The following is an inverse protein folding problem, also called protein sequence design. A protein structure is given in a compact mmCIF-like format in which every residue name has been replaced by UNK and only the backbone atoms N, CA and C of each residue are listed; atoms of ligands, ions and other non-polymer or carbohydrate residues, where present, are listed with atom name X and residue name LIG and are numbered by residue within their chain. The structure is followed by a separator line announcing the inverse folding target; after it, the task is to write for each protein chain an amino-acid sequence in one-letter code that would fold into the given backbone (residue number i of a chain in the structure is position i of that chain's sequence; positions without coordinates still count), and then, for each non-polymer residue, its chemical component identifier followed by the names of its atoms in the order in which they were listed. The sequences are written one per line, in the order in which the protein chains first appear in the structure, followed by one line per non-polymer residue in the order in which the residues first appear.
data_IF_609904154729
#
_entry.id   IF_609904154729
#
_cell.length_a   1.000
_cell.length_b   1.000
_cell.length_c   1.000
_cell.angle_alpha   90.00
_cell.angle_beta   90.00
_cell.angle_gamma   90.00
#
_symmetry.space_group_name_H-M   'P 1'
#
loop_
_entity.id
_entity.type
_entity.pdbx_description
1 polymer ?
#
# COMPACT_ATOMS: atom_id res chain seq x y z
N UNK A 1 -11.32 -22.68 12.69
CA UNK A 1 -11.55 -21.52 13.38
C UNK A 1 -12.83 -20.77 12.39
N UNK A 2 -13.73 -19.77 12.97
CA UNK A 2 -14.61 -19.17 12.73
C UNK A 2 -14.32 -18.15 12.17
N UNK A 3 -14.85 -17.12 10.94
CA UNK A 3 -14.69 -16.09 10.61
C UNK A 3 -15.30 -15.21 11.36
N UNK A 4 -14.71 -13.69 11.66
CA UNK A 4 -14.69 -12.87 12.68
C UNK A 4 -15.57 -12.11 11.62
N UNK A 5 -16.85 -12.07 12.47
CA UNK A 5 -17.94 -10.81 12.15
C UNK A 5 -18.16 -9.74 12.93
N UNK A 6 -17.23 -8.91 13.86
CA UNK A 6 -17.74 -8.01 14.33
C UNK A 6 -17.80 -8.20 15.68
N UNK A 7 -17.86 -9.54 16.57
CA UNK A 7 -17.80 -9.92 17.42
C UNK A 7 -16.68 -9.58 18.69
N UNK A 8 -16.55 -9.72 20.26
CA UNK A 8 -15.69 -9.22 20.80
C UNK A 8 -14.46 -9.68 20.66
N UNK A 9 -13.28 -9.12 21.08
CA UNK A 9 -11.89 -9.36 20.65
C UNK A 9 -11.73 -9.45 21.86
N UNK A 10 -12.32 -9.16 23.03
CA UNK A 10 -11.53 -8.94 24.45
C UNK A 10 -10.79 -10.39 24.86
N UNK A 11 -9.53 -10.48 25.23
CA UNK A 11 -9.07 -11.83 25.01
C UNK A 11 -8.68 -12.98 24.37
N UNK A 12 -9.22 -12.47 22.91
CA UNK A 12 -9.12 -13.29 21.68
C UNK A 12 -7.81 -13.22 20.80
N UNK A 13 -7.43 -14.08 20.04
CA UNK A 13 -6.32 -14.09 18.89
C UNK A 13 -7.15 -14.16 18.06
N UNK A 14 -6.88 -13.39 16.90
CA UNK A 14 -7.25 -13.15 15.75
C UNK A 14 -6.07 -13.21 14.86
N UNK A 15 -6.12 -14.26 13.37
CA UNK A 15 -5.45 -13.95 12.32
C UNK A 15 -6.24 -13.32 11.19
N UNK A 16 -5.05 -12.07 10.60
CA UNK A 16 -5.92 -11.76 9.72
C UNK A 16 -4.90 -12.05 8.66
N UNK A 17 -5.68 -12.85 7.30
CA UNK A 17 -5.14 -13.18 6.31
C UNK A 17 -4.56 -12.06 5.33
N UNK A 18 -3.64 -11.89 4.59
CA UNK A 18 -3.43 -11.25 3.19
C UNK A 18 -4.28 -11.81 2.38
N UNK A 19 -4.62 -10.94 1.68
CA UNK A 19 -5.52 -11.30 0.56
C UNK A 19 -4.75 -10.23 -0.75
N UNK A 20 -5.28 -11.05 -1.74
CA UNK A 20 -4.90 -10.36 -3.02
C UNK A 20 -3.35 -9.65 -3.33
N UNK A 21 -3.31 -8.72 -4.22
CA UNK A 21 -2.27 -7.97 -4.51
C UNK A 21 -1.03 -7.07 -3.19
N UNK A 22 0.04 -6.92 -3.05
CA UNK A 22 1.01 -5.92 -1.89
C UNK A 22 0.37 -5.11 -1.55
N UNK A 23 -0.47 -4.40 -3.14
CA UNK A 23 -0.99 -3.14 -3.09
C UNK A 23 -2.17 -3.44 -2.10
N UNK A 24 -3.38 -4.35 -2.24
CA UNK A 24 -4.05 -4.33 -1.50
C UNK A 24 -4.08 -4.65 0.13
N UNK A 25 -2.65 -5.39 0.57
CA UNK A 25 -1.99 -5.92 1.70
C UNK A 25 -2.05 -4.94 3.00
N UNK A 26 -1.01 -3.78 1.66
CA UNK A 26 0.01 -2.43 2.34
C UNK A 26 -1.53 -1.28 2.41
N UNK A 27 -2.52 -1.57 1.98
CA UNK A 27 -3.46 -0.55 1.68
C UNK A 27 -4.46 -0.81 2.84
N UNK A 28 -4.41 -1.69 3.59
CA UNK A 28 -6.00 -2.53 4.18
C UNK A 28 -4.89 -2.41 5.77
N UNK A 29 -3.77 -2.79 5.53
CA UNK A 29 -2.60 -2.90 7.04
C UNK A 29 -3.17 -1.42 7.75
N UNK A 30 -3.24 -0.56 7.56
CA UNK A 30 -4.17 0.72 8.11
C UNK A 30 -5.40 0.26 9.48
N UNK A 31 -5.58 -0.79 9.01
CA UNK A 31 -6.76 -1.35 10.10
C UNK A 31 -6.70 -2.59 11.10
N UNK A 32 -5.47 -2.50 10.82
CA UNK A 32 -4.92 -3.70 11.74
C UNK A 32 -4.90 -3.16 13.28
N UNK A 33 -4.15 -1.86 13.41
CA UNK A 33 -4.33 -1.42 15.21
C UNK A 33 -6.05 -1.05 15.96
N UNK A 34 -6.56 -1.35 14.79
CA UNK A 34 -8.20 -1.24 15.18
C UNK A 34 -8.53 -2.33 16.28
N UNK A 35 -7.82 -3.73 15.80
CA UNK A 35 -8.11 -4.99 16.12
C UNK A 35 -7.82 -5.08 17.54
N UNK A 36 -6.36 -4.24 18.25
CA UNK A 36 -6.26 -4.07 19.59
C UNK A 36 -6.76 -3.42 20.40
N UNK A 37 -7.37 -2.37 19.47
CA UNK A 37 -8.19 -0.84 20.34
C UNK A 37 -9.91 -2.01 20.62
N UNK A 38 -10.35 -3.04 19.70
CA UNK A 38 -11.22 -3.87 19.88
C UNK A 38 -10.95 -4.95 21.35
N UNK A 39 -9.96 -5.12 21.82
CA UNK A 39 -9.78 -5.96 23.38
C UNK A 39 -8.80 -6.83 22.25
N UNK A 40 -8.27 -7.36 21.13
CA UNK A 40 -7.43 -8.45 21.09
C UNK A 40 -6.29 -8.81 21.43
N UNK A 41 -6.25 -10.13 22.38
CA UNK A 41 -4.94 -10.39 23.23
C UNK A 41 -4.27 -10.30 21.88
N UNK A 42 -4.27 -10.94 21.33
CA UNK A 42 -3.18 -11.15 19.98
C UNK A 42 -3.58 -11.21 18.38
N UNK A 43 -2.95 -10.43 17.52
CA UNK A 43 -3.00 -9.84 16.41
C UNK A 43 -2.04 -11.10 15.50
N UNK A 44 -2.14 -12.06 14.78
CA UNK A 44 -1.17 -12.92 13.77
C UNK A 44 -1.34 -12.15 12.25
N UNK A 45 -0.80 -11.75 11.79
CA UNK A 45 -0.53 -11.44 10.41
C UNK A 45 0.25 -12.69 9.54
N UNK A 46 -1.05 -13.13 8.79
CA UNK A 46 -0.61 -14.52 7.50
C UNK A 46 -0.61 -13.64 6.26
N UNK A 47 0.81 -13.36 6.13
CA UNK A 47 1.51 -12.92 4.72
C UNK A 47 2.39 -13.51 3.82
N UNK A 48 2.90 -12.44 2.80
CA UNK A 48 4.38 -13.17 2.33
C UNK A 48 4.98 -12.14 2.68
N UNK A 49 6.50 -13.07 2.93
CA UNK A 49 7.74 -12.86 3.32
C UNK A 49 8.57 -11.55 3.05
N UNK A 50 8.08 -11.14 1.75
CA UNK A 50 8.41 -9.84 1.19
C UNK A 50 8.35 -8.47 2.22
N UNK A 51 6.95 -8.63 2.87
CA UNK A 51 6.36 -7.43 3.55
C UNK A 51 6.92 -7.25 5.22
N UNK A 52 7.68 -8.89 5.79
CA UNK A 52 7.38 -9.03 7.32
C UNK A 52 8.50 -7.32 7.78
N UNK A 53 9.66 -7.12 7.44
CA UNK A 53 10.67 -5.81 7.36
C UNK A 53 9.80 -5.03 7.41
N UNK A 54 8.68 -4.36 6.32
CA UNK A 54 7.93 -3.57 6.55
C UNK A 54 6.76 -3.42 7.63
N UNK A 55 6.12 -4.08 7.70
CA UNK A 55 4.96 -4.60 8.64
C UNK A 55 5.28 -4.59 10.01
N UNK A 56 7.12 -5.18 10.38
CA UNK A 56 7.69 -5.36 11.55
C UNK A 56 7.77 -4.00 12.56
N UNK A 57 7.22 -2.70 11.94
CA UNK A 57 6.97 -1.65 12.51
C UNK A 57 5.95 -1.53 13.01
N UNK A 58 4.81 -2.00 13.07
CA UNK A 58 3.64 -2.23 13.45
C UNK A 58 3.26 -2.43 14.65
N UNK A 59 3.16 -1.50 16.27
CA UNK A 59 2.92 -2.76 17.23
C UNK A 59 1.89 -3.42 17.40
N UNK A 60 0.95 -3.28 16.63
CA UNK A 60 0.02 -3.80 16.78
C UNK A 60 -0.41 -5.87 16.38
N UNK A 61 0.67 -5.85 15.60
CA UNK A 61 0.82 -7.23 15.01
C UNK A 61 1.78 -7.51 15.97
N UNK A 62 1.36 -9.24 16.78
CA UNK A 62 2.01 -9.66 17.79
C UNK A 62 3.23 -10.97 16.70
N UNK A 63 2.50 -11.40 16.08
CA UNK A 63 2.89 -12.18 14.89
C UNK A 63 2.70 -12.20 13.71
N UNK A 64 3.79 -12.29 13.09
CA UNK A 64 4.40 -12.98 11.44
C UNK A 64 4.12 -14.37 11.00
N UNK A 65 3.83 -14.97 10.06
CA UNK A 65 3.12 -16.28 9.66
C UNK A 65 3.39 -16.16 8.39
N UNK A 66 4.30 -16.97 7.74
CA UNK A 66 4.41 -17.01 6.45
C UNK A 66 2.89 -18.07 5.72
N UNK A 67 2.39 -17.45 4.47
CA UNK A 67 1.09 -18.46 3.90
C UNK A 67 1.68 -20.22 3.95
N UNK A 68 0.89 -20.58 4.21
CA UNK A 68 1.73 -22.29 4.47
C UNK A 68 1.01 -22.62 3.02
N UNK A 69 2.08 -23.67 2.35
CA UNK A 69 1.51 -23.84 1.00
C UNK A 69 0.13 -25.14 1.26
N UNK A 70 -0.08 -25.47 2.61
CA UNK A 70 -0.84 -26.09 2.83
C UNK A 70 -1.84 -25.51 4.07
N UNK A 71 -3.35 -25.35 3.86
CA UNK A 71 -4.01 -24.67 4.86
C UNK A 71 -3.74 -23.76 5.96
N UNK A 72 -4.30 -23.15 6.94
CA UNK A 72 -4.34 -22.21 7.63
C UNK A 72 -3.98 -22.96 9.01
N UNK A 73 -3.10 -23.34 9.48
CA UNK A 73 -2.53 -24.16 10.95
C UNK A 73 -2.27 -23.04 11.77
N UNK A 74 -3.13 -22.20 12.52
CA UNK A 74 -3.12 -21.16 13.70
C UNK A 74 -3.97 -21.49 14.81
N UNK A 75 -3.73 -21.52 15.84
CA UNK A 75 -4.38 -21.69 17.01
C UNK A 75 -4.88 -20.49 17.07
N UNK A 76 -5.94 -19.94 16.25
CA UNK A 76 -6.40 -18.73 16.72
C UNK A 76 -8.40 -19.13 17.39
N UNK A 77 -8.69 -17.91 17.72
CA UNK A 77 -9.81 -17.79 18.12
C UNK A 77 -10.94 -17.36 16.74
N UNK A 78 -10.17 -16.59 15.89
CA UNK A 78 -10.96 -15.69 15.06
C UNK A 78 -10.14 -15.78 13.64
N UNK A 79 -10.65 -15.84 12.82
CA UNK A 79 -9.77 -15.47 11.20
C UNK A 79 -10.39 -14.62 10.56
N UNK A 80 -9.78 -13.48 9.84
CA UNK A 80 -10.59 -12.59 8.38
C UNK A 80 -9.70 -12.43 7.51
N UNK A 81 -10.08 -12.13 6.01
CA UNK A 81 -9.46 -11.66 4.92
C UNK A 81 -9.15 -10.11 5.17
N UNK A 82 -8.20 -9.32 4.75
CA UNK A 82 -7.31 -8.10 5.50
C UNK A 82 -8.31 -7.09 4.78
N UNK A 83 -8.91 -7.37 3.72
CA UNK A 83 -9.93 -6.16 2.90
C UNK A 83 -11.26 -6.40 3.31
N UNK A 84 -11.84 -7.27 4.11
CA UNK A 84 -13.13 -7.54 5.14
C UNK A 84 -12.76 -6.54 6.21
N UNK A 85 -11.98 -6.51 6.85
CA UNK A 85 -11.76 -5.88 7.48
C UNK A 85 -12.66 -4.37 8.21
N UNK A 86 -12.53 -3.26 6.99
CA UNK A 86 -13.13 -2.06 7.03
C UNK A 86 -14.75 -2.40 7.82
N UNK A 87 -15.40 -3.81 6.86
CA UNK A 87 -16.98 -3.49 6.95
C UNK A 87 -17.33 -4.06 8.44
N UNK A 88 -16.41 -5.25 8.81
CA UNK A 88 -16.93 -5.42 9.99
C UNK A 88 -15.87 -4.40 10.88
N UNK A 89 -15.38 -3.67 11.02
CA UNK A 89 -15.04 -2.94 11.92
C UNK A 89 -15.83 -1.48 11.78
N UNK A 90 -16.66 -1.30 11.30
CA UNK A 90 -17.59 -0.94 10.89
C UNK A 90 -19.28 -1.26 11.85
N UNK A 91 -19.05 -2.31 11.63
CA UNK A 91 -20.22 -2.87 12.90
C UNK A 91 -20.09 -3.22 13.78
N UNK A 92 -19.06 -2.87 14.39
CA UNK A 92 -18.62 -3.07 15.91
C UNK A 92 -19.81 -2.40 16.71
N UNK A 93 -19.71 -2.96 18.06
CA UNK A 93 -20.52 -2.20 18.87
C UNK A 93 -20.24 -1.03 19.16
N UNK A 94 -21.57 -0.28 19.54
CA UNK A 94 -21.28 1.56 19.39
C UNK A 94 -19.94 1.96 20.58
N UNK A 95 -20.29 1.20 21.55
CA UNK A 95 -18.45 1.36 22.40
C UNK A 95 -16.92 1.20 21.65
N UNK A 96 -16.79 0.50 21.07
CA UNK A 96 -15.97 -0.05 20.50
C UNK A 96 -15.88 1.40 19.45
N UNK A 97 -16.72 1.70 18.64
CA UNK A 97 -16.75 3.09 17.44
C UNK A 97 -16.60 4.17 18.59
N UNK A 98 -16.97 4.52 19.77
CA UNK A 98 -16.42 5.25 20.74
C UNK A 98 -14.95 5.82 20.56
N UNK A 99 -14.50 4.48 20.85
CA UNK A 99 -12.88 4.55 20.86
C UNK A 99 -12.24 5.06 19.78
N UNK A 100 -13.08 5.23 18.52
CA UNK A 100 -12.39 5.28 17.52
C UNK A 100 -12.53 7.25 17.08
N UNK A 101 -11.73 8.15 16.27
CA UNK A 101 -12.52 9.31 16.44
C UNK A 101 -13.15 9.00 14.79
N UNK A 102 -14.16 9.16 15.11
CA UNK A 102 -15.25 8.88 14.54
C UNK A 102 -15.79 9.57 13.05
N UNK A 103 -14.47 9.24 12.39
CA UNK A 103 -13.84 10.06 10.91
C UNK A 103 -13.09 8.53 10.31
N UNK A 104 -13.83 7.51 9.94
CA UNK A 104 -13.15 6.51 8.84
C UNK A 104 -12.36 7.21 7.56
N UNK A 105 -13.15 8.64 7.20
CA UNK A 105 -12.54 9.22 6.13
C UNK A 105 -10.76 10.07 7.03
N UNK A 106 -10.64 10.23 8.28
CA UNK A 106 -9.85 10.61 9.21
C UNK A 106 -8.74 9.25 9.18
N UNK A 107 -9.27 8.26 9.18
CA UNK A 107 -8.28 7.16 9.16
C UNK A 107 -8.24 6.92 8.11
N UNK A 108 -8.78 6.74 6.73
CA UNK A 108 -8.36 6.56 5.56
C UNK A 108 -7.96 7.70 4.93
N UNK A 109 -7.63 8.71 5.23
CA UNK A 109 -6.79 9.90 4.91
C UNK A 109 -5.41 10.17 5.54
N UNK A 110 -5.06 9.27 6.58
CA UNK A 110 -3.93 9.38 7.40
C UNK A 110 -2.38 8.92 6.71
N UNK A 111 -1.75 9.68 6.62
CA UNK A 111 -0.60 9.73 5.76
C UNK A 111 0.29 8.96 6.96
N UNK A 112 1.01 8.32 6.73
CA UNK A 112 2.54 8.17 7.57
C UNK A 112 1.73 6.93 8.79
N UNK A 113 1.35 5.86 8.29
CA UNK A 113 0.48 4.60 9.15
C UNK A 113 2.04 3.63 8.67
N UNK A 114 2.81 4.03 7.81
CA UNK A 114 3.79 3.28 7.68
C UNK A 114 4.98 4.20 7.82
N UNK A 115 6.39 3.70 8.17
CA UNK A 115 7.59 4.70 8.14
C UNK A 115 8.46 3.82 7.55
N UNK A 116 9.46 4.59 7.28
CA UNK A 116 10.83 4.15 6.61
C UNK A 116 11.94 5.08 6.81
N UNK A 117 13.77 4.66 7.29
CA UNK A 117 14.37 4.97 7.35
C UNK A 117 14.70 5.59 5.86
N UNK A 118 14.81 6.71 5.22
CA UNK A 118 15.52 7.07 4.00
C UNK A 118 16.93 6.41 3.74
N UNK A 119 17.14 6.13 2.56
CA UNK A 119 18.59 5.69 1.77
C UNK A 119 19.07 6.62 1.46
N UNK A 120 20.73 6.89 1.53
CA UNK A 120 21.42 7.48 1.19
C UNK A 120 21.96 7.14 -0.30
N UNK A 121 20.70 7.77 -0.68
CA UNK A 121 20.40 8.27 -2.57
C UNK A 121 20.40 9.94 -2.33
N UNK A 122 21.17 10.21 -4.15
CA UNK A 122 21.15 11.37 -4.84
C UNK A 122 19.07 11.71 -4.78
N UNK A 123 18.88 13.05 -4.22
CA UNK A 123 17.34 13.05 -4.28
C UNK A 123 16.84 13.16 -5.82
N UNK A 124 16.36 12.21 -6.54
CA UNK A 124 15.54 12.21 -7.47
C UNK A 124 14.02 12.32 -7.57
N UNK A 125 13.00 12.45 -8.57
CA UNK A 125 11.97 11.78 -8.92
C UNK A 125 12.05 10.59 -8.92
N UNK A 126 10.68 9.44 -8.42
CA UNK A 126 10.51 7.80 -8.81
C UNK A 126 9.67 7.62 -9.74
N UNK A 127 9.82 7.46 -10.04
CA UNK A 127 9.17 6.65 -11.75
C UNK A 127 8.96 5.04 -11.61
N UNK A 128 7.71 4.78 -11.88
CA UNK A 128 7.22 3.48 -12.10
C UNK A 128 6.03 3.00 -13.23
N UNK A 129 6.22 3.06 -14.42
CA UNK A 129 5.30 2.54 -15.52
C UNK A 129 4.50 1.62 -16.03
N UNK A 130 4.64 0.39 -15.33
CA UNK A 130 4.26 -0.80 -15.40
C UNK A 130 3.36 -1.25 -14.08
N UNK A 131 3.10 -2.94 -14.44
CA UNK A 131 2.51 -3.62 -13.11
C UNK A 131 3.34 -4.83 -13.23
N UNK A 132 3.12 -5.71 -12.35
CA UNK A 132 3.18 -6.78 -12.64
C UNK A 132 2.66 -7.81 -13.78
N UNK A 133 2.97 -8.92 -14.17
CA UNK A 133 2.30 -9.87 -15.60
C UNK A 133 1.22 -10.04 -14.82
N UNK A 134 -0.14 -9.77 -15.06
CA UNK A 134 -1.29 -10.21 -14.71
C UNK A 134 -2.12 -9.80 -16.12
N UNK A 135 -3.95 -10.69 -15.37
CA UNK A 135 -4.52 -10.09 -15.86
C UNK A 135 -4.75 -8.47 -16.58
N UNK A 136 -4.41 -7.61 -15.72
CA UNK A 136 -4.67 -6.06 -16.00
C UNK A 136 -3.50 -5.21 -16.40
N UNK A 137 -2.77 -6.25 -16.49
CA UNK A 137 -0.94 -5.58 -16.89
C UNK A 137 -1.32 -4.75 -18.31
N UNK A 138 -1.88 -5.13 -19.04
CA UNK A 138 -2.02 -4.14 -20.37
C UNK A 138 -2.96 -2.78 -20.19
N UNK A 139 -4.05 -2.81 -19.36
CA UNK A 139 -4.91 -1.54 -18.92
C UNK A 139 -3.91 -0.80 -18.10
N UNK A 140 -3.45 -1.27 -16.98
CA UNK A 140 -2.36 -0.39 -16.15
C UNK A 140 -1.21 -0.08 -16.39
N UNK A 141 -0.59 -0.59 -17.54
CA UNK A 141 0.82 -0.44 -18.19
C UNK A 141 0.72 0.97 -18.68
N UNK A 142 1.83 2.10 -18.71
CA UNK A 142 2.05 2.83 -19.78
C UNK A 142 3.31 2.64 -20.54
N UNK A 143 3.06 3.58 -21.63
CA UNK A 143 4.67 3.20 -22.55
C UNK A 143 5.71 4.10 -22.21
N UNK A 144 6.45 3.40 -22.03
CA UNK A 144 7.75 4.16 -21.10
C UNK A 144 8.30 5.15 -21.77
N UNK A 145 8.16 5.34 -22.82
CA UNK A 145 8.67 6.38 -23.80
C UNK A 145 7.43 7.76 -23.04
N UNK A 146 6.42 7.09 -23.39
CA UNK A 146 5.29 7.87 -22.92
C UNK A 146 5.05 8.71 -21.47
N UNK A 147 5.80 8.48 -20.44
CA UNK A 147 6.19 7.98 -20.03
C UNK A 147 7.54 9.43 -19.50
N UNK A 148 8.40 9.09 -19.87
CA UNK A 148 9.70 9.84 -20.40
C UNK A 148 9.04 11.13 -20.48
N UNK A 149 8.13 11.40 -21.79
CA UNK A 149 8.20 12.78 -22.21
C UNK A 149 7.09 13.54 -20.86
N UNK A 150 6.56 12.81 -20.47
CA UNK A 150 5.82 13.58 -18.71
C UNK A 150 6.85 13.81 -17.77
N UNK A 151 7.39 12.63 -17.15
CA UNK A 151 8.28 12.38 -16.02
C UNK A 151 10.03 13.66 -16.16
N UNK A 152 10.66 13.61 -17.59
CA UNK A 152 11.81 13.71 -18.00
C UNK A 152 12.48 12.24 -17.29
N UNK A 153 13.68 12.45 -17.39
CA UNK A 153 14.89 11.26 -17.42
C UNK A 153 15.75 11.73 -16.28
N UNK A 154 15.18 12.50 -15.31
CA UNK A 154 15.83 12.49 -13.61
C UNK A 154 15.26 12.06 -13.14
N UNK A 155 15.30 10.88 -12.88
CA UNK A 155 14.60 9.54 -12.06
C UNK A 155 15.26 9.31 -11.60
N UNK A 156 14.54 7.88 -10.77
CA UNK A 156 15.09 6.67 -10.66
C UNK A 156 13.83 5.71 -10.82
N UNK A 157 14.10 4.62 -11.33
CA UNK A 157 13.08 3.08 -11.93
C UNK A 157 13.09 2.65 -10.89
N UNK A 158 11.73 2.38 -10.12
CA UNK A 158 11.30 1.83 -9.28
C UNK A 158 10.34 0.34 -9.85
N UNK A 159 10.34 0.46 -11.33
CA UNK A 159 10.15 -0.55 -12.46
C UNK A 159 10.93 -2.04 -12.08
N UNK A 160 10.59 -2.91 -11.72
CA UNK A 160 11.31 -4.33 -11.51
C UNK A 160 12.10 -4.52 -12.26
N UNK A 161 11.62 -4.39 -13.90
CA UNK A 161 12.30 -4.84 -14.78
C UNK A 161 13.11 -3.67 -15.69
N UNK A 162 14.58 -4.72 -16.42
CA UNK A 162 15.16 -3.34 -16.64
C UNK A 162 14.74 -2.33 -17.30
N UNK A 163 15.40 -0.85 -17.25
CA UNK A 163 14.88 0.46 -17.47
C UNK A 163 16.59 1.05 -18.69
N UNK A 164 15.82 1.37 -19.34
CA UNK A 164 17.09 2.56 -20.48
C UNK A 164 16.90 3.52 -19.81
N UNK A 165 15.92 4.01 -19.42
CA UNK A 165 15.11 5.61 -19.59
C UNK A 165 16.05 6.18 -18.42
N UNK A 166 15.86 5.72 -17.14
CA UNK A 166 16.04 6.03 -15.79
C UNK A 166 16.94 5.30 -14.80
N UNK A 167 17.54 5.99 -13.97
CA UNK A 167 18.35 5.65 -13.37
C UNK A 167 18.08 4.06 -12.53
N UNK A 168 18.73 3.45 -12.29
CA UNK A 168 18.56 2.64 -11.49
C UNK A 168 18.98 2.53 -10.09
N UNK A 169 17.79 1.93 -8.89
CA UNK A 169 18.43 1.83 -7.86
C UNK A 169 19.67 1.08 -7.59
N UNK A 170 20.35 0.79 -6.16
CA UNK A 170 21.34 0.45 -5.77
C UNK A 170 20.83 -0.82 -5.84
N UNK A 171 21.23 -2.03 -6.12
CA UNK A 171 21.08 -3.65 -6.71
C UNK A 171 21.53 -4.35 -4.81
N UNK A 172 20.94 -3.31 -3.49
CA UNK A 172 20.71 -3.85 -2.50
C UNK A 172 19.27 -5.30 -2.14
N UNK A 173 19.03 -5.77 -3.27
CA UNK A 173 18.03 -6.57 -2.99
C UNK A 173 16.39 -5.36 -2.88
N UNK A 174 15.64 -4.29 -2.81
CA UNK A 174 15.02 -4.16 -2.67
C UNK A 174 13.87 -4.19 -3.82
N UNK A 175 13.79 -5.13 -4.75
CA UNK A 175 13.06 -5.77 -5.67
C UNK A 175 12.23 -6.58 -4.93
N UNK A 176 12.92 -7.20 -3.90
CA UNK A 176 12.38 -8.49 -3.03
C UNK A 176 12.25 -8.40 -1.66
N UNK A 177 12.13 -6.60 -1.18
CA UNK A 177 11.87 -6.30 0.17
C UNK A 177 11.16 -5.15 0.49
N UNK A 178 10.13 -5.40 0.60
CA UNK A 178 9.50 -3.83 0.44
C UNK A 178 9.81 -2.69 1.40
N UNK A 179 10.75 -3.09 2.79
CA UNK A 179 11.06 -2.11 3.05
C UNK A 179 12.11 -1.88 3.14
N UNK A 180 12.90 -1.86 2.33
CA UNK A 180 13.91 -1.18 1.41
C UNK A 180 13.47 -0.59 -0.06
N UNK A 181 12.48 -1.09 -0.72
CA UNK A 181 11.21 -0.17 -1.60
C UNK A 181 11.22 1.19 -0.89
N UNK A 182 10.61 1.06 0.50
CA UNK A 182 10.32 2.03 0.88
C UNK A 182 11.11 2.93 1.54
N UNK A 183 12.15 2.55 2.33
CA UNK A 183 13.11 3.51 2.19
C UNK A 183 14.20 3.97 1.39
N UNK A 184 14.17 3.55 -0.11
CA UNK A 184 14.20 3.98 -1.40
C UNK A 184 13.50 5.27 -1.74
N UNK A 185 12.03 4.85 -1.60
CA UNK A 185 11.25 5.86 -2.02
C UNK A 185 10.80 7.36 -1.52
N UNK A 186 11.06 7.01 0.23
CA UNK A 186 11.72 8.39 1.13
C UNK A 186 12.74 8.89 0.54
N UNK A 187 13.32 8.80 -0.04
CA UNK A 187 14.56 9.39 -0.50
C UNK A 187 14.52 10.20 -1.66
N UNK A 188 13.54 9.97 -2.24
CA UNK A 188 13.16 10.67 -3.28
C UNK A 188 11.77 12.16 -2.77
N UNK A 189 12.42 12.80 -4.53
CA UNK A 189 11.06 14.08 -4.30
C UNK A 189 9.92 13.48 -3.98
N UNK A 190 9.38 12.56 -4.81
CA UNK A 190 7.91 11.84 -4.73
C UNK A 190 7.85 11.06 -6.13
N UNK A 191 6.94 10.40 -6.05
CA UNK A 191 6.20 9.55 -7.01
C UNK A 191 5.29 9.83 -8.17
N UNK A 192 5.69 9.68 -9.53
CA UNK A 192 5.21 8.58 -10.51
C UNK A 192 4.80 7.87 -11.09
N UNK A 193 3.66 7.24 -10.96
CA UNK A 193 3.35 6.24 -11.47
C UNK A 193 2.01 5.53 -11.87
N UNK A 194 1.97 4.63 -12.12
CA UNK A 194 0.70 3.71 -12.58
C UNK A 194 -0.35 3.12 -11.20
N UNK A 195 -1.66 2.62 -11.82
CA UNK A 195 -1.74 2.24 -10.43
C UNK A 195 -1.22 0.77 -10.15
N UNK A 196 -0.30 0.62 -9.31
CA UNK A 196 0.03 -0.59 -8.60
C UNK A 196 0.36 -0.53 -7.31
N UNK A 197 0.97 -1.66 -6.76
CA UNK A 197 1.60 -1.89 -5.49
C UNK A 197 2.26 -0.65 -4.80
N UNK A 198 3.16 -0.01 -5.45
CA UNK A 198 4.22 1.11 -5.12
C UNK A 198 3.44 2.18 -4.92
N UNK A 199 2.28 2.51 -5.39
CA UNK A 199 1.53 3.80 -5.31
C UNK A 199 0.72 3.49 -3.45
N UNK A 200 -0.07 2.48 -3.18
CA UNK A 200 -0.45 2.17 -2.29
C UNK A 200 0.93 2.49 -1.06
N UNK A 201 2.20 2.07 -1.14
CA UNK A 201 3.07 2.01 -0.26
C UNK A 201 3.60 3.71 -0.29
N UNK A 202 3.53 4.33 -0.93
CA UNK A 202 3.86 5.63 -1.04
C UNK A 202 2.62 6.21 -0.64
N UNK A 203 1.45 6.19 -0.61
CA UNK A 203 0.50 6.94 0.03
C UNK A 203 0.57 6.48 1.74
N UNK A 204 1.21 5.29 2.08
CA UNK A 204 1.20 5.00 3.55
C UNK A 204 2.22 5.73 4.10
N UNK A 205 3.07 5.79 3.08
CA UNK A 205 4.54 6.54 3.65
C UNK A 205 4.51 8.00 3.88
N UNK A 206 3.45 8.49 3.21
CA UNK A 206 3.34 9.80 2.96
C UNK A 206 3.68 10.47 1.83
N UNK A 207 4.57 9.62 0.67
CA UNK A 207 5.06 10.37 -0.29
C UNK A 207 4.30 10.90 -0.83
N UNK A 208 4.35 12.33 -1.63
CA UNK A 208 3.81 13.02 -2.96
C UNK A 208 3.91 12.09 -3.75
N UNK A 209 2.91 11.79 -4.24
CA UNK A 209 2.28 11.26 -5.61
C UNK A 209 1.37 11.37 -6.62
N UNK A 210 2.04 11.23 -7.75
CA UNK A 210 0.98 10.73 -9.20
C UNK A 210 0.52 9.46 -9.45
N UNK A 211 -0.75 9.04 -9.17
CA UNK A 211 -1.20 7.96 -10.48
C UNK A 211 -1.71 8.07 -11.35
N UNK A 212 -0.88 7.97 -12.63
CA UNK A 212 -2.00 7.81 -13.51
C UNK A 212 -2.59 6.35 -13.94
N UNK A 213 -3.68 7.12 -14.14
CA UNK A 213 -4.64 5.87 -14.82
C UNK A 213 -4.88 6.11 -16.16
N UNK A 214 -4.28 5.09 -16.88
CA UNK A 214 -3.96 4.81 -18.42
C UNK A 214 -5.43 4.69 -19.16
N UNK A 215 -6.22 4.27 -18.76
CA UNK A 215 -7.47 4.01 -19.27
C UNK A 215 -8.43 4.09 -18.43
N UNK A 216 -9.63 5.28 -19.00
CA UNK A 216 -10.70 5.71 -17.84
C UNK A 216 -11.96 4.57 -17.60
N UNK A 217 -11.97 3.48 -18.48
CA UNK A 217 -13.04 2.43 -18.26
C UNK A 217 -12.46 1.88 -17.56
N UNK A 218 -10.74 1.23 -17.23
CA UNK A 218 -9.97 0.37 -16.44
C UNK A 218 -10.07 1.30 -15.24
N UNK A 219 -10.53 2.33 -14.48
CA UNK A 219 -10.14 2.82 -13.05
C UNK A 219 -10.74 2.02 -11.67
N UNK A 220 -9.81 1.91 -11.14
CA UNK A 220 -10.07 1.36 -10.01
C UNK A 220 -10.73 1.65 -8.60
N UNK A 221 -12.11 1.28 -8.57
CA UNK A 221 -13.09 2.16 -7.66
C UNK A 221 -12.37 2.81 -6.76
N UNK A 222 -11.59 2.14 -5.87
CA UNK A 222 -10.51 2.83 -5.05
C UNK A 222 -10.20 4.29 -5.40
N UNK A 223 -9.68 4.50 -6.42
CA UNK A 223 -9.39 6.22 -7.27
C UNK A 223 -10.55 6.84 -7.53
N UNK A 224 -11.49 6.16 -7.82
CA UNK A 224 -12.97 6.92 -7.89
C UNK A 224 -13.43 7.48 -7.10
N UNK A 225 -13.62 7.46 -5.74
CA UNK A 225 -14.59 8.11 -4.74
C UNK A 225 -13.33 8.69 -3.70
N UNK A 226 -12.38 9.06 -4.13
CA UNK A 226 -11.57 10.20 -3.48
C UNK A 226 -10.77 9.34 -3.01
N UNK A 227 -9.57 10.21 -2.62
CA UNK A 227 -7.79 9.30 -2.76
C UNK A 227 -8.13 9.42 -0.87
N UNK A 228 -7.69 7.61 -0.90
CA UNK A 228 -7.59 6.66 0.27
C UNK A 228 -5.80 7.33 1.34
N UNK A 229 -5.55 8.61 0.80
CA UNK A 229 -4.11 9.03 0.43
C UNK A 229 -4.40 11.02 0.62
N UNK A 230 -3.96 11.99 1.47
CA UNK A 230 -3.75 13.01 1.03
C UNK A 230 -2.48 13.11 0.41
N UNK A 231 -1.62 12.57 0.16
CA UNK A 231 -0.18 13.16 -0.87
C UNK A 231 -0.77 12.07 -2.05
N UNK A 232 -1.67 11.60 -2.14
CA UNK A 232 -1.57 10.86 -3.60
C UNK A 232 -2.61 11.79 -4.52
N UNK A 233 -2.44 12.21 -5.69
CA UNK A 233 -3.09 12.60 -7.06
C UNK A 233 -3.07 11.47 -7.94
N UNK A 234 -4.84 11.36 -8.15
CA UNK A 234 -4.65 10.56 -9.79
C UNK A 234 -4.93 11.37 -11.19
N UNK A 235 -4.32 11.49 -11.98
CA UNK A 235 -4.54 12.25 -13.20
C UNK A 235 -4.84 11.03 -14.20
N UNK A 236 -5.50 11.46 -15.10
CA UNK A 236 -6.39 10.58 -16.08
C UNK A 236 -5.34 10.50 -17.51
N UNK A 237 -5.90 9.83 -18.81
CA UNK A 237 -4.67 9.73 -19.25
C UNK A 237 -5.06 11.12 -20.13
N UNK A 238 -5.85 11.50 -20.32
CA UNK A 238 -5.68 13.03 -21.00
C UNK A 238 -5.69 14.09 -20.61
N UNK A 239 -5.53 13.92 -19.37
CA UNK A 239 -4.92 15.08 -18.22
C UNK A 239 -3.12 15.00 -18.18
N UNK A 240 -2.44 14.25 -19.09
CA UNK A 240 -1.07 14.18 -18.57
C UNK A 240 -0.05 15.44 -18.84
N UNK A 241 -0.91 16.33 -19.67
CA UNK A 241 -0.19 17.73 -19.59
C UNK A 241 0.11 18.22 -18.28
N UNK A 242 -0.99 18.06 -16.93
CA UNK A 242 -0.88 18.50 -15.85
C UNK A 242 0.35 18.13 -15.21
N UNK A 243 0.87 16.88 -15.10
CA UNK A 243 2.33 16.12 -14.06
C UNK A 243 3.04 16.93 -13.97
N UNK A 244 3.90 17.93 -15.09
CA UNK A 244 4.86 18.25 -15.09
C UNK A 244 4.95 19.64 -14.04
N UNK A 245 3.38 20.27 -13.51
CA UNK A 245 3.25 21.35 -13.09
C UNK A 245 3.02 20.37 -11.70
N UNK A 246 2.46 19.19 -10.96
CA UNK A 246 2.34 18.33 -10.23
C UNK A 246 3.69 18.35 -9.29
N UNK A 247 4.85 17.58 -10.05
CA UNK A 247 6.17 17.47 -10.21
C UNK A 247 6.96 18.56 -9.46
N UNK A 248 6.91 19.76 -10.10
CA UNK A 248 7.07 21.13 -9.66
C UNK A 248 6.34 21.39 -8.33
N UNK A 249 5.60 20.76 -7.88
CA UNK A 249 5.04 20.88 -6.53
C UNK A 249 5.43 19.87 -5.41
N UNK A 250 6.16 19.20 -5.78
CA UNK A 250 6.64 17.63 -4.97
C UNK A 250 7.94 18.31 -4.30
#
# INVERSE_FOLDING_TARGET
MPVWRGESLLGKTITVQAEQGFGDIIQYARFLPFLKVMGAKSVVLLQHGSLHNLFGQMDCIDTFTNMPEEGIATESDYWIGIISLPYYISLAPAYARSLFPCNLKKIVGSEGYLDAIPSNIPKKLAVNWSTSKGLLHYVRTMHPEKMLEVVGDNAYSFNPEEDRFWSPLPNDGWKKDWNKTASHLKACKGLVTVDTGIAHLAGALGVKTVVIMPKKEFKCWRWKHGTWYDSVVTVEEDELHKIPDLIRRM
#
